data_IF_033404224095
#
_entry.id   IF_033404224095
#
_cell.length_a   1.000
_cell.length_b   1.000
_cell.length_c   1.000
_cell.angle_alpha   90.00
_cell.angle_beta   90.00
_cell.angle_gamma   90.00
#
_symmetry.space_group_name_H-M   'P 1'
#
loop_
_entity.id
_entity.type
_entity.pdbx_description
1 polymer ?
#
# COMPACT_ATOMS: atom_id res chain seq x y z
N UNK A 1 -22.22 9.18 16.62
CA UNK A 1 -20.92 9.04 16.57
C UNK A 1 -20.61 9.83 14.86
N UNK A 2 -19.86 10.40 14.62
CA UNK A 2 -19.49 10.53 13.32
C UNK A 2 -19.27 8.77 12.60
N UNK A 3 -20.03 8.55 11.59
CA UNK A 3 -19.89 7.26 10.75
C UNK A 3 -18.63 7.72 9.96
N UNK A 4 -18.14 5.96 10.00
CA UNK A 4 -16.69 6.22 9.00
C UNK A 4 -16.91 6.40 7.58
N UNK A 5 -18.36 6.79 7.10
CA UNK A 5 -18.58 7.16 6.06
C UNK A 5 -18.47 8.58 5.65
N UNK A 6 -18.75 9.21 6.70
CA UNK A 6 -18.51 10.97 6.53
C UNK A 6 -16.43 11.17 5.89
N UNK A 7 -15.74 10.53 6.57
CA UNK A 7 -14.46 10.52 5.61
C UNK A 7 -14.58 10.34 4.46
N UNK A 8 -15.30 9.40 3.71
CA UNK A 8 -15.32 9.82 2.12
C UNK A 8 -16.46 10.63 1.40
N UNK A 9 -17.01 10.81 2.20
CA UNK A 9 -18.08 11.91 1.55
C UNK A 9 -17.58 13.63 1.94
N UNK A 10 -17.36 13.79 2.80
CA UNK A 10 -16.58 14.91 3.58
C UNK A 10 -15.19 15.36 4.56
N UNK A 11 -14.45 14.40 3.83
CA UNK A 11 -13.38 14.71 4.63
C UNK A 11 -13.05 15.65 5.67
N UNK A 12 -12.97 16.96 5.09
CA UNK A 12 -12.97 18.22 5.71
C UNK A 12 -13.47 18.22 7.04
N UNK A 13 -14.84 18.01 6.67
CA UNK A 13 -15.57 18.24 8.25
C UNK A 13 -15.01 17.12 8.96
N UNK A 14 -15.19 15.73 9.02
CA UNK A 14 -14.54 14.43 9.38
C UNK A 14 -13.09 14.60 10.41
N UNK A 15 -12.19 15.23 9.71
CA UNK A 15 -11.20 15.86 10.19
C UNK A 15 -11.33 16.95 11.21
N UNK A 16 -11.87 18.01 10.19
CA UNK A 16 -12.06 19.54 11.54
C UNK A 16 -13.09 18.88 12.56
N UNK A 17 -13.84 17.68 12.98
CA UNK A 17 -14.19 17.43 14.06
C UNK A 17 -13.57 16.44 15.07
N UNK A 18 -12.36 16.65 14.60
CA UNK A 18 -11.56 15.73 15.62
C UNK A 18 -10.51 16.06 16.22
N UNK A 19 -10.53 17.50 16.78
CA UNK A 19 -9.62 18.96 17.17
C UNK A 19 -8.28 18.64 17.54
N UNK A 20 -7.40 18.92 18.68
CA UNK A 20 -6.10 18.75 18.45
C UNK A 20 -5.28 17.81 18.91
N UNK A 21 -6.40 16.69 19.75
CA UNK A 21 -6.10 15.12 20.54
C UNK A 21 -6.49 13.95 20.03
N UNK A 22 -6.96 13.64 18.73
CA UNK A 22 -7.58 12.86 17.87
C UNK A 22 -6.81 11.24 18.45
N UNK A 23 -7.98 10.59 19.05
CA UNK A 23 -7.66 9.33 19.07
C UNK A 23 -7.32 8.30 18.25
N UNK A 24 -6.14 7.49 18.52
CA UNK A 24 -4.94 6.97 17.40
C UNK A 24 -6.03 5.01 16.96
N UNK A 25 -6.98 5.34 17.64
CA UNK A 25 -7.72 3.38 17.71
C UNK A 25 -8.05 3.21 16.34
N UNK A 26 -8.55 4.40 15.77
CA UNK A 26 -9.43 4.47 14.85
C UNK A 26 -7.88 3.91 12.90
N UNK A 27 -7.44 5.19 13.01
CA UNK A 27 -6.14 4.72 12.71
C UNK A 27 -5.45 3.61 12.75
N UNK A 28 -5.14 2.95 13.82
CA UNK A 28 -4.56 1.56 14.22
C UNK A 28 -5.49 0.85 13.27
N UNK A 29 -6.78 0.93 13.93
CA UNK A 29 -8.08 -0.70 12.75
C UNK A 29 -7.70 -0.37 11.14
N UNK A 30 -7.49 0.81 10.64
CA UNK A 30 -6.77 0.44 9.42
C UNK A 30 -6.05 0.14 8.74
N UNK A 31 -4.68 0.37 9.63
CA UNK A 31 -3.53 -0.11 9.45
C UNK A 31 -3.52 -1.71 9.80
N UNK A 32 -4.29 -2.17 10.99
CA UNK A 32 -4.06 -4.01 11.27
C UNK A 32 -4.77 -4.35 9.90
N UNK A 33 -5.84 -3.76 9.46
CA UNK A 33 -7.03 -4.29 8.31
C UNK A 33 -5.59 -4.75 6.84
N UNK A 34 -5.27 -3.42 6.81
CA UNK A 34 -4.00 -3.85 5.84
C UNK A 34 -3.07 -4.66 6.09
N UNK A 35 -2.35 -5.17 7.46
CA UNK A 35 -1.58 -6.06 7.73
C UNK A 35 -2.23 -7.31 7.26
N UNK A 36 -3.24 -7.35 7.91
CA UNK A 36 -4.29 -8.55 7.65
C UNK A 36 -4.86 -9.02 6.27
N UNK A 37 -5.35 -8.26 5.62
CA UNK A 37 -5.49 -8.30 4.49
C UNK A 37 -4.08 -8.99 3.68
N UNK A 38 -2.99 -8.32 4.00
CA UNK A 38 -1.75 -8.80 3.05
C UNK A 38 -1.28 -9.95 4.02
N UNK A 39 -1.20 -10.24 5.21
CA UNK A 39 -1.02 -11.73 5.67
C UNK A 39 -1.71 -12.93 5.20
N UNK A 40 -2.91 -12.65 4.92
CA UNK A 40 -3.74 -13.60 3.81
C UNK A 40 -3.24 -13.89 2.59
N UNK A 41 -3.01 -12.97 2.04
CA UNK A 41 -2.20 -12.90 0.42
C UNK A 41 -0.91 -13.72 0.93
N UNK A 42 -0.73 -13.72 1.47
CA UNK A 42 1.24 -14.34 2.04
C UNK A 42 0.57 -15.54 1.55
N UNK A 43 -0.04 -15.68 2.68
CA UNK A 43 -0.19 -17.17 2.75
C UNK A 43 -1.02 -18.20 1.32
N UNK A 44 -1.58 -17.38 1.10
CA UNK A 44 -1.95 -17.29 -0.46
C UNK A 44 -0.72 -17.42 -1.61
N UNK A 45 -0.23 -16.59 -1.47
CA UNK A 45 1.09 -16.74 -2.41
C UNK A 45 2.30 -17.85 -2.20
N UNK A 46 2.57 -18.21 -0.72
CA UNK A 46 3.25 -18.98 -0.36
C UNK A 46 3.59 -20.47 -1.44
N UNK A 47 2.22 -21.22 -1.46
CA UNK A 47 2.26 -22.69 -2.17
C UNK A 47 2.31 -22.46 -3.68
N UNK A 48 2.55 -21.06 -4.40
CA UNK A 48 3.61 -20.47 -5.36
C UNK A 48 4.69 -20.40 -4.96
N UNK A 49 5.39 -19.60 -4.09
CA UNK A 49 6.77 -19.31 -4.09
C UNK A 49 7.64 -21.12 -3.05
N UNK A 50 6.45 -22.33 -2.83
CA UNK A 50 7.34 -23.26 -2.74
C UNK A 50 7.46 -24.10 -3.98
N UNK A 51 6.73 -23.71 -4.35
CA UNK A 51 6.99 -24.95 -5.99
C UNK A 51 8.46 -23.88 -6.31
N UNK A 52 8.46 -22.88 -6.77
CA UNK A 52 9.42 -22.30 -7.23
C UNK A 52 10.96 -22.66 -6.64
N UNK A 53 10.63 -22.59 -5.27
CA UNK A 53 11.83 -22.98 -4.85
C UNK A 53 12.55 -24.26 -4.85
N UNK A 54 11.69 -25.27 -5.01
CA UNK A 54 11.12 -26.92 -5.25
C UNK A 54 12.30 -27.11 -6.79
N UNK A 55 10.97 -26.30 -7.64
CA UNK A 55 12.13 -26.65 -9.31
C UNK A 55 13.03 -25.55 -9.26
N UNK A 56 13.63 -24.71 -8.55
CA UNK A 56 14.95 -24.58 -8.75
C UNK A 56 16.28 -25.15 -7.21
N UNK A 57 15.62 -26.52 -7.28
CA UNK A 57 16.34 -27.23 -6.21
C UNK A 57 17.09 -26.18 -4.92
N UNK A 58 16.30 -25.47 -4.75
CA UNK A 58 16.58 -25.01 -3.05
C UNK A 58 15.84 -25.81 -1.85
N UNK A 59 15.35 -26.50 -2.42
CA UNK A 59 13.83 -27.27 -1.43
C UNK A 59 13.24 -26.72 -0.46
N UNK A 60 12.32 -27.64 0.03
CA UNK A 60 10.65 -26.38 0.80
C UNK A 60 10.96 -25.91 1.97
N UNK A 61 12.52 -26.28 2.99
CA UNK A 61 12.69 -26.02 3.53
C UNK A 61 12.83 -24.76 3.91
N UNK A 62 14.12 -24.33 2.35
CA UNK A 62 14.17 -23.53 1.95
C UNK A 62 13.01 -22.13 2.04
N UNK A 63 12.36 -22.74 1.14
CA UNK A 63 11.04 -21.77 1.10
C UNK A 63 10.24 -21.10 2.42
N UNK A 64 10.28 -22.19 3.44
CA UNK A 64 8.95 -22.27 4.43
C UNK A 64 9.69 -21.19 5.26
N UNK A 65 11.50 -21.65 5.51
CA UNK A 65 12.57 -20.20 6.01
C UNK A 65 12.21 -18.85 5.80
N UNK A 66 12.66 -18.77 4.25
CA UNK A 66 12.23 -17.47 3.47
C UNK A 66 10.72 -17.31 3.72
N UNK A 67 9.45 -17.81 3.59
CA UNK A 67 8.45 -17.10 4.21
C UNK A 67 8.15 -16.63 5.33
N UNK A 68 8.84 -17.34 6.39
CA UNK A 68 8.47 -17.25 8.26
C UNK A 68 9.23 -15.44 8.11
N UNK A 69 10.58 -15.68 7.40
CA UNK A 69 11.26 -14.12 7.21
C UNK A 69 10.27 -13.13 6.85
N UNK A 70 9.74 -12.94 5.58
CA UNK A 70 9.40 -12.55 4.84
C UNK A 70 7.65 -11.92 6.01
N UNK A 71 6.76 -12.62 6.84
CA UNK A 71 6.10 -12.69 7.02
C UNK A 71 6.00 -11.50 8.46
N UNK A 72 7.27 -11.04 8.78
CA UNK A 72 7.53 -10.26 9.82
C UNK A 72 7.07 -8.93 9.26
N UNK A 73 7.97 -8.94 8.27
CA UNK A 73 7.69 -7.60 7.50
C UNK A 73 6.49 -7.58 6.67
N UNK A 74 6.11 -8.40 6.44
CA UNK A 74 4.16 -8.26 5.73
C UNK A 74 3.54 -7.83 7.24
N UNK A 75 3.40 -8.15 7.94
CA UNK A 75 2.75 -7.46 9.48
C UNK A 75 3.27 -6.20 10.20
N UNK A 76 4.59 -6.19 10.04
CA UNK A 76 5.04 -5.18 10.30
C UNK A 76 5.38 -3.68 9.45
N UNK A 77 5.33 -3.86 8.40
CA UNK A 77 5.21 -3.50 6.87
C UNK A 77 4.47 -2.25 7.13
N UNK A 78 3.31 -2.18 6.94
CA UNK A 78 1.92 -1.32 6.89
C UNK A 78 2.09 -0.09 8.11
N UNK A 79 2.67 -0.82 9.33
CA UNK A 79 2.83 0.26 10.79
C UNK A 79 4.34 1.16 10.28
N UNK A 80 5.14 0.23 9.51
CA UNK A 80 6.76 1.78 9.55
C UNK A 80 6.08 2.12 8.40
N UNK A 81 5.08 2.03 7.53
CA UNK A 81 4.80 2.81 6.11
C UNK A 81 4.12 3.63 6.82
N UNK A 82 3.25 3.66 7.36
CA UNK A 82 2.10 4.69 8.10
C UNK A 82 2.68 5.82 9.20
N UNK A 83 4.21 5.25 9.88
CA UNK A 83 4.59 6.02 10.46
C UNK A 83 6.20 6.70 9.87
N UNK A 84 6.65 6.18 8.54
CA UNK A 84 7.37 7.14 7.40
C UNK A 84 6.38 7.96 6.80
N UNK A 85 5.25 7.83 6.56
CA UNK A 85 4.53 8.69 5.88
C UNK A 85 4.32 9.80 6.69
N UNK A 86 3.80 9.51 7.91
CA UNK A 86 3.24 10.58 9.11
C UNK A 86 4.78 11.70 9.45
N UNK A 87 6.15 11.01 9.78
CA UNK A 87 7.08 11.99 9.62
C UNK A 87 7.81 12.46 8.30
N UNK A 88 7.70 12.21 7.64
CA UNK A 88 7.59 12.73 6.17
C UNK A 88 6.39 13.75 5.83
N UNK A 89 5.58 13.85 6.26
CA UNK A 89 4.69 14.48 5.97
C UNK A 89 4.72 15.86 7.13
N UNK A 90 5.00 15.34 8.51
CA UNK A 90 5.29 16.53 9.93
C UNK A 90 6.59 17.22 8.91
N UNK A 91 7.72 16.96 8.55
CA UNK A 91 8.90 17.12 7.83
C UNK A 91 8.74 18.17 7.16
N UNK A 92 8.36 17.77 6.20
CA UNK A 92 8.28 18.52 4.60
C UNK A 92 7.22 19.90 5.44
N UNK A 93 5.91 19.57 6.58
CA UNK A 93 5.29 20.38 6.77
C UNK A 93 5.97 22.14 7.62
N UNK A 94 7.14 21.86 7.71
CA UNK A 94 8.12 22.77 8.55
C UNK A 94 8.40 23.80 7.83
N UNK A 95 7.87 23.50 6.20
CA UNK A 95 8.46 24.41 5.32
C UNK A 95 7.43 25.57 4.89
N UNK A 96 6.27 25.02 5.67
CA UNK A 96 5.15 25.81 5.76
C UNK A 96 4.58 26.45 6.65
N UNK A 97 5.20 26.11 7.72
CA UNK A 97 5.07 26.86 9.09
C UNK A 97 3.58 26.10 10.05
N UNK A 98 4.30 24.97 9.24
CA UNK A 98 2.99 23.74 9.72
C UNK A 98 3.27 23.61 11.69
N UNK A 99 2.67 23.64 12.19
CA UNK A 99 2.96 22.97 13.62
C UNK A 99 1.71 22.07 14.33
N UNK A 100 1.64 21.81 15.36
CA UNK A 100 0.71 20.74 16.04
C UNK A 100 1.63 19.01 16.46
N UNK A 101 1.47 17.91 17.34
CA UNK A 101 2.43 17.37 17.51
C UNK A 101 2.34 16.49 16.49
N UNK A 102 3.18 15.42 16.87
CA UNK A 102 3.38 13.98 15.92
C UNK A 102 1.91 13.35 16.22
N UNK A 103 1.33 13.06 17.13
CA UNK A 103 0.86 12.17 17.63
C UNK A 103 -0.79 12.38 16.84
N UNK A 104 -1.04 13.48 16.89
CA UNK A 104 -1.95 14.39 15.72
C UNK A 104 -1.56 14.38 14.25
N UNK A 105 -0.23 14.60 13.85
CA UNK A 105 -0.39 14.00 12.44
C UNK A 105 -0.46 12.35 12.19
N UNK A 106 0.21 11.76 12.87
CA UNK A 106 -0.28 10.40 13.02
C UNK A 106 -1.24 9.59 12.95
N UNK A 107 -1.95 10.22 13.67
CA UNK A 107 -3.60 9.92 13.65
C UNK A 107 -4.19 10.32 12.54
N UNK A 108 -3.99 11.56 12.11
CA UNK A 108 -4.65 11.96 10.82
C UNK A 108 -4.20 11.38 9.69
N UNK A 109 -3.10 11.25 9.45
CA UNK A 109 -2.34 10.10 8.04
C UNK A 109 -2.89 9.18 8.09
N UNK A 110 -2.67 8.17 9.41
CA UNK A 110 -3.51 6.98 9.32
C UNK A 110 -4.47 6.86 8.48
N UNK A 111 -5.87 7.71 8.97
CA UNK A 111 -7.01 7.57 8.09
C UNK A 111 -7.14 7.92 6.48
N UNK A 112 -6.28 8.64 5.96
CA UNK A 112 -5.59 8.57 4.55
C UNK A 112 -5.08 6.77 3.92
N UNK A 113 -4.89 6.17 5.16
CA UNK A 113 -5.16 4.79 4.89
C UNK A 113 -5.85 4.25 4.32
N UNK A 114 -7.25 4.61 4.27
CA UNK A 114 -8.48 3.76 4.41
C UNK A 114 -8.80 3.04 2.60
N UNK A 115 -8.38 3.79 1.59
CA UNK A 115 -8.09 3.78 0.40
C UNK A 115 -7.38 2.57 0.17
N UNK A 116 -6.72 1.87 0.79
CA UNK A 116 -5.38 1.53 0.75
C UNK A 116 -5.87 -0.17 1.03
N UNK A 117 -6.58 0.04 2.09
CA UNK A 117 -7.44 -1.05 2.64
C UNK A 117 -8.97 -1.91 1.30
N UNK A 118 -8.61 -0.95 1.03
CA UNK A 118 -9.86 -1.22 -0.86
C UNK A 118 -8.68 -1.89 -1.63
N UNK A 119 -7.72 -1.02 -1.78
CA UNK A 119 -6.77 -1.44 -2.62
C UNK A 119 -5.77 -3.27 -2.30
N UNK A 120 -5.90 -3.38 -1.29
CA UNK A 120 -5.23 -4.14 -0.53
C UNK A 120 -5.69 -5.53 -0.95
N UNK A 121 -7.63 -5.30 -0.61
CA UNK A 121 -8.41 -6.23 -0.85
C UNK A 121 -8.47 -6.74 -2.50
N UNK A 122 -8.66 -5.27 -3.56
CA UNK A 122 -8.44 -5.65 -4.86
C UNK A 122 -7.33 -6.08 -5.15
N UNK A 123 -6.41 -6.13 -4.27
CA UNK A 123 -5.00 -7.05 -4.91
C UNK A 123 -4.92 -8.38 -4.69
N UNK A 124 -5.49 -8.57 -3.41
CA UNK A 124 -5.71 -9.80 -2.73
C UNK A 124 -6.87 -11.16 -3.95
N UNK A 125 -8.11 -10.67 -4.42
CA UNK A 125 -8.91 -11.08 -5.42
C UNK A 125 -8.45 -10.97 -6.57
N UNK A 126 -7.47 -10.07 -7.30
CA UNK A 126 -6.76 -10.49 -8.43
C UNK A 126 -5.86 -11.18 -8.25
N UNK A 127 -5.06 -11.58 -7.50
CA UNK A 127 -4.03 -12.28 -7.43
C UNK A 127 -4.17 -13.58 -6.99
N UNK A 128 -5.42 -13.63 -6.17
CA UNK A 128 -5.97 -15.41 -5.96
C UNK A 128 -6.48 -15.42 -7.64
N UNK A 129 -7.21 -14.54 -8.25
CA UNK A 129 -7.68 -15.34 -9.79
C UNK A 129 -6.54 -15.53 -10.69
N UNK A 130 -6.04 -15.36 -10.09
CA UNK A 130 -4.28 -15.17 -11.50
C UNK A 130 -3.51 -16.45 -11.09
N UNK A 131 -2.82 -16.30 -9.69
CA UNK A 131 -2.38 -17.66 -9.36
C UNK A 131 -3.13 -18.79 -9.02
N UNK A 132 -4.78 -18.89 -8.57
CA UNK A 132 -5.21 -20.25 -8.28
C UNK A 132 -6.16 -20.54 -9.01
N UNK A 133 -6.72 -19.59 -9.94
CA UNK A 133 -8.14 -19.75 -10.92
C UNK A 133 -7.24 -19.75 -11.84
N UNK A 134 -6.94 -18.98 -12.67
CA UNK A 134 -6.26 -18.48 -14.14
C UNK A 134 -5.02 -20.24 -14.49
N UNK A 135 -4.63 -19.98 -13.12
CA UNK A 135 -3.18 -20.52 -12.98
C UNK A 135 -1.91 -19.96 -13.82
N UNK A 136 -0.82 -20.14 -13.12
CA UNK A 136 0.52 -19.69 -13.80
C UNK A 136 1.63 -20.67 -13.66
N UNK A 137 2.25 -21.17 -14.94
CA UNK A 137 2.74 -22.45 -15.12
C UNK A 137 3.96 -22.10 -15.06
N UNK A 138 4.58 -22.49 -13.99
CA UNK A 138 5.72 -22.66 -13.20
C UNK A 138 6.87 -23.47 -14.05
N UNK A 139 8.00 -22.85 -14.75
CA UNK A 139 8.60 -24.01 -15.03
C UNK A 139 9.53 -24.98 -14.56
N UNK A 140 9.37 -26.09 -14.74
CA UNK A 140 9.69 -27.02 -14.40
C UNK A 140 11.52 -27.02 -13.75
N UNK A 141 12.02 -26.25 -14.43
CA UNK A 141 13.70 -26.38 -14.62
C UNK A 141 13.89 -24.88 -14.74
N UNK A 142 14.84 -24.30 -13.54
CA UNK A 142 14.91 -23.07 -13.23
C UNK A 142 16.34 -22.60 -13.80
N UNK A 143 16.19 -22.94 -15.10
CA UNK A 143 17.61 -21.94 -15.99
C UNK A 143 17.49 -20.13 -15.76
N UNK A 144 18.69 -19.81 -15.84
CA UNK A 144 18.88 -18.29 -16.23
C UNK A 144 17.92 -17.78 -17.24
N UNK A 145 17.91 -18.27 -18.02
CA UNK A 145 16.61 -17.65 -19.39
C UNK A 145 14.87 -18.08 -19.24
N UNK A 146 14.56 -19.45 -18.49
CA UNK A 146 13.93 -19.65 -17.85
C UNK A 146 13.08 -18.25 -16.71
N UNK A 147 13.80 -18.58 -16.17
CA UNK A 147 13.49 -17.21 -14.57
C UNK A 147 13.08 -15.93 -15.43
N UNK A 148 13.92 -15.60 -16.64
CA UNK A 148 13.71 -13.86 -16.77
C UNK A 148 12.25 -14.25 -17.53
N UNK A 149 12.11 -15.00 -18.59
CA UNK A 149 10.92 -14.91 -19.13
C UNK A 149 9.72 -15.39 -18.36
N UNK A 150 9.91 -15.89 -16.97
CA UNK A 150 8.54 -16.43 -15.64
C UNK A 150 8.55 -15.27 -15.18
N UNK A 151 9.81 -14.62 -14.89
CA UNK A 151 9.54 -13.20 -14.24
C UNK A 151 8.93 -11.59 -15.29
N UNK A 152 9.24 -11.85 -16.19
CA UNK A 152 8.72 -11.01 -17.50
C UNK A 152 6.77 -11.44 -16.97
N UNK A 153 6.54 -12.95 -17.12
CA UNK A 153 5.16 -13.18 -17.41
C UNK A 153 4.41 -13.01 -16.14
N UNK A 154 5.35 -12.57 -15.16
CA UNK A 154 4.37 -12.41 -13.63
C UNK A 154 4.32 -10.87 -13.80
N UNK A 155 5.18 -9.96 -14.32
CA UNK A 155 4.94 -8.36 -14.73
C UNK A 155 4.12 -7.71 -15.65
N UNK A 156 3.72 -8.63 -16.23
CA UNK A 156 3.16 -8.29 -17.85
C UNK A 156 1.52 -8.86 -18.09
N UNK A 157 0.82 -8.34 -18.87
CA UNK A 157 -0.49 -8.70 -19.00
C UNK A 157 -1.79 -7.90 -18.13
N UNK A 158 -2.67 -7.99 -18.61
CA UNK A 158 -4.21 -7.33 -18.27
C UNK A 158 -4.48 -7.22 -16.93
N UNK A 159 -4.34 -7.88 -15.95
CA UNK A 159 -4.82 -8.33 -14.54
C UNK A 159 -3.57 -7.76 -14.01
N UNK A 160 -2.41 -7.35 -14.12
CA UNK A 160 -1.20 -6.63 -13.42
C UNK A 160 -1.54 -5.00 -14.19
N UNK A 161 -1.86 -4.69 -15.01
CA UNK A 161 -2.34 -3.61 -15.50
C UNK A 161 -3.15 -3.06 -14.70
N UNK A 162 -4.74 -3.74 -14.55
CA UNK A 162 -5.61 -3.72 -13.92
C UNK A 162 -5.34 -3.44 -12.45
N UNK A 163 -4.29 -4.22 -12.20
CA UNK A 163 -3.67 -4.12 -10.57
C UNK A 163 -3.07 -2.73 -9.98
N UNK A 164 -2.16 -1.97 -11.30
CA UNK A 164 -1.82 -1.27 -11.08
C UNK A 164 -2.23 0.34 -11.46
N UNK A 165 -3.56 -0.35 -12.21
CA UNK A 165 -4.11 1.10 -12.38
C UNK A 165 -5.15 1.57 -11.17
N UNK A 166 -5.69 0.44 -10.25
CA UNK A 166 -6.34 0.60 -9.16
C UNK A 166 -5.58 1.21 -8.14
N UNK A 167 -3.41 0.51 -7.93
CA UNK A 167 -3.53 1.34 -7.21
C UNK A 167 -2.71 2.98 -7.36
N UNK A 168 -2.92 3.29 -8.40
CA UNK A 168 -2.67 4.53 -8.94
C UNK A 168 -4.16 5.32 -8.57
N UNK A 169 -5.21 5.00 -8.52
CA UNK A 169 -6.72 5.19 -7.91
C UNK A 169 -6.84 5.73 -6.38
N UNK A 170 -6.40 4.39 -5.66
CA UNK A 170 -6.75 4.46 -4.31
C UNK A 170 -5.30 4.88 -3.67
N UNK A 171 -4.37 5.23 -4.60
CA UNK A 171 -3.16 6.18 -3.93
C UNK A 171 -3.58 8.03 -4.13
N UNK A 172 -4.34 8.23 -5.42
CA UNK A 172 -4.40 9.26 -5.70
C UNK A 172 -5.36 9.94 -4.47
N UNK A 173 -6.59 8.72 -3.91
CA UNK A 173 -7.51 8.70 -3.49
C UNK A 173 -6.88 8.76 -1.66
N UNK A 174 -6.16 8.65 -1.73
CA UNK A 174 -4.75 8.31 0.02
C UNK A 174 -4.45 9.84 0.20
N UNK A 175 -4.05 10.47 -1.24
CA UNK A 175 -3.55 11.71 -0.99
C UNK A 175 -4.40 12.78 -1.03
N UNK A 176 -5.92 12.90 -1.52
CA UNK A 176 -6.91 13.62 -1.51
C UNK A 176 -7.58 13.94 0.13
N UNK A 177 -7.52 12.52 0.94
CA UNK A 177 -7.57 12.20 2.38
C UNK A 177 -6.48 13.26 2.89
N UNK A 178 -5.14 12.75 2.86
CA UNK A 178 -4.21 13.17 3.34
C UNK A 178 -4.18 14.85 3.36
N UNK A 179 -4.33 15.35 2.46
CA UNK A 179 -4.67 16.91 2.81
C UNK A 179 -5.08 17.34 3.08
N UNK A 180 -6.55 16.64 3.33
CA UNK A 180 -8.07 17.32 4.54
C UNK A 180 -6.96 17.05 5.71
N UNK A 181 -6.57 16.19 5.57
CA UNK A 181 -5.60 15.38 6.96
C UNK A 181 -4.70 16.57 8.22
N UNK A 182 -3.68 16.99 7.15
CA UNK A 182 -2.76 17.90 7.13
C UNK A 182 -3.07 19.19 7.40
N UNK A 183 -3.96 19.61 6.62
CA UNK A 183 -4.66 20.53 6.86
C UNK A 183 -5.48 21.25 8.14
N UNK A 184 -5.80 20.02 8.61
CA UNK A 184 -6.54 20.12 10.51
C UNK A 184 -4.94 19.62 11.58
N UNK A 185 -4.54 18.55 11.11
CA UNK A 185 -2.87 18.24 11.65
C UNK A 185 -2.23 19.05 12.25
N UNK A 186 -1.79 19.82 11.15
CA UNK A 186 -0.63 20.95 10.70
C UNK A 186 -1.44 22.10 10.73
N UNK A 187 -2.34 22.65 10.61
CA UNK A 187 -2.78 24.35 10.66
C UNK A 187 -2.84 24.98 9.45
N UNK A 188 -2.84 23.73 7.95
CA UNK A 188 -1.77 24.53 7.08
C UNK A 188 -3.42 24.93 6.35
N UNK A 189 -3.32 25.50 5.06
CA UNK A 189 -3.79 25.96 4.02
C UNK A 189 -4.14 24.35 2.91
N UNK A 190 -5.07 24.38 2.95
CA UNK A 190 -5.25 23.10 1.95
C UNK A 190 -4.71 23.29 0.75
N UNK A 191 -3.87 24.24 -0.12
CA UNK A 191 -2.33 24.25 -0.78
C UNK A 191 -1.68 23.53 -0.48
N UNK A 192 -1.13 24.09 1.06
CA UNK A 192 0.37 24.08 1.74
C UNK A 192 0.31 22.63 1.76
N UNK A 193 -1.16 22.20 2.29
CA UNK A 193 -1.16 20.36 2.82
C UNK A 193 -0.68 19.76 1.74
N UNK A 194 -1.63 19.97 0.43
CA UNK A 194 -1.75 19.92 -0.84
C UNK A 194 -0.52 19.24 -1.52
N UNK A 195 0.60 20.32 -0.89
CA UNK A 195 1.88 20.79 -2.21
C UNK A 195 3.18 19.70 -1.13
N UNK A 196 2.74 19.56 0.62
CA UNK A 196 3.52 18.74 1.56
C UNK A 196 3.14 16.89 1.24
N UNK A 197 1.60 16.67 1.06
CA UNK A 197 1.52 15.34 0.33
C UNK A 197 1.69 15.10 -1.11
N UNK A 198 1.98 16.55 -1.59
CA UNK A 198 2.73 16.01 -3.87
C UNK A 198 3.78 14.74 -3.71
N UNK A 199 4.99 15.53 -2.81
CA UNK A 199 6.09 14.81 -2.91
C UNK A 199 6.27 13.28 -2.70
N UNK A 200 5.95 12.63 -1.74
CA UNK A 200 5.64 11.70 -1.12
C UNK A 200 4.65 10.73 -2.41
N UNK A 201 3.77 11.21 -2.55
CA UNK A 201 2.85 11.15 -3.50
C UNK A 201 3.21 10.56 -4.98
N UNK A 202 4.07 11.59 -5.50
CA UNK A 202 4.15 11.30 -7.08
C UNK A 202 5.59 10.32 -6.86
N UNK A 203 6.33 10.30 -6.13
CA UNK A 203 7.50 9.05 -6.08
C UNK A 203 6.80 7.61 -6.12
N UNK A 204 5.67 7.52 -5.15
CA UNK A 204 4.63 6.23 -5.43
C UNK A 204 4.00 6.26 -6.35
N UNK A 205 3.32 7.15 -7.26
CA UNK A 205 3.13 7.06 -8.69
C UNK A 205 3.98 6.89 -9.60
N UNK A 206 5.20 7.43 -10.10
CA UNK A 206 6.24 7.29 -10.61
C UNK A 206 6.31 5.79 -10.79
N UNK A 207 7.06 4.95 -9.67
CA UNK A 207 7.00 3.86 -9.23
C UNK A 207 5.83 3.00 -10.09
N UNK A 208 4.04 3.35 -9.41
CA UNK A 208 2.81 2.39 -10.07
C UNK A 208 2.66 2.82 -11.17
N UNK A 209 3.30 4.09 -11.50
CA UNK A 209 2.98 4.05 -13.53
C UNK A 209 4.03 3.40 -13.98
N UNK A 210 5.55 3.32 -13.51
CA UNK A 210 6.33 2.16 -14.17
C UNK A 210 5.95 0.62 -14.55
N UNK A 211 5.25 0.41 -13.38
CA UNK A 211 4.57 -0.87 -13.66
C UNK A 211 3.60 -0.90 -13.99
N UNK A 212 2.48 -0.14 -14.13
CA UNK A 212 1.58 -0.06 -15.21
C UNK A 212 2.26 0.13 -17.06
N UNK A 213 3.21 0.41 -16.98
CA UNK A 213 3.75 0.85 -18.80
C UNK A 213 4.29 -0.50 -18.93
N UNK A 214 5.16 -1.53 -18.15
CA UNK A 214 5.74 -2.61 -18.15
C UNK A 214 4.48 -3.40 -18.44
N UNK A 215 3.41 -3.95 -17.90
CA UNK A 215 2.13 -4.90 -17.59
C UNK A 215 1.64 -4.56 -18.78
N UNK A 216 1.27 -2.77 -19.55
CA UNK A 216 0.99 -2.82 -20.95
C UNK A 216 2.10 -2.99 -22.02
N UNK A 217 2.88 -3.71 -22.22
CA UNK A 217 4.15 -3.89 -23.10
C UNK A 217 4.45 -2.72 -23.65
N UNK A 218 4.33 -1.39 -23.03
CA UNK A 218 4.72 -0.05 -23.61
C UNK A 218 6.40 0.25 -23.36
N UNK A 219 7.07 -0.77 -22.40
CA UNK A 219 8.50 -0.11 -22.14
C UNK A 219 9.14 -1.56 -21.20
#
# INVERSE_FOLDING_TARGET
>A
MPSALSLLTDPEAFFGRRGTDPSLKGPLVVVTLIAAVNAVASVLQFRFMARLFENSGMGSGFATAIQAFSFVFVIAGPFVVWLLYAGVFQGISVLFDGDGDFSTTLAFVGWGFVPSVMGSVASVAINFYRFNVRGVDVPSEMSVEAYQQFSQSLQTGPLVALSAALGIVFTLWSAFLWTFGLRHARSLSVRQAALTVALPVLVGLALTTRTLLVALEVM
#
